data_IF_403230732250
#
_entry.id   IF_403230732250
#
_cell.length_a   1.000
_cell.length_b   1.000
_cell.length_c   1.000
_cell.angle_alpha   90.00
_cell.angle_beta   90.00
_cell.angle_gamma   90.00
#
_symmetry.space_group_name_H-M   'P 1'
#
loop_
_entity.id
_entity.type
_entity.pdbx_description
1 polymer ?
#
# COMPACT_ATOMS: atom_id res chain seq x y z
N UNK A 1 -6.42 2.45 1.76
CA UNK A 1 -5.64 1.96 0.57
C UNK A 1 -5.81 0.42 0.57
N UNK A 2 -4.91 -0.12 1.62
CA UNK A 2 -5.06 -1.80 1.31
C UNK A 2 -6.10 -2.49 0.33
N UNK A 3 -7.47 -2.52 0.75
CA UNK A 3 -8.76 -2.76 0.55
C UNK A 3 -8.81 -2.10 -0.87
N UNK A 4 -8.74 -1.21 -1.17
CA UNK A 4 -8.94 -0.44 -2.64
C UNK A 4 -7.89 -1.00 -3.68
N UNK A 5 -6.69 -1.11 -3.22
CA UNK A 5 -5.63 -1.47 -3.69
C UNK A 5 -5.88 -3.15 -4.21
N UNK A 6 -6.28 -3.83 -3.35
CA UNK A 6 -6.68 -4.83 -3.75
C UNK A 6 -8.12 -5.70 -4.52
N UNK A 7 -8.87 -4.43 -4.34
CA UNK A 7 -10.29 -4.43 -4.98
C UNK A 7 -10.46 -3.95 -6.66
N UNK A 8 -9.79 -2.76 -6.97
CA UNK A 8 -9.17 -2.05 -7.97
C UNK A 8 -8.06 -1.48 -7.55
N UNK A 9 -6.86 -2.14 -8.48
CA UNK A 9 -5.53 -1.57 -8.69
C UNK A 9 -5.35 -0.50 -9.15
N UNK A 10 -6.19 -0.15 -10.82
CA UNK A 10 -5.73 0.86 -11.22
C UNK A 10 -6.22 2.09 -10.35
N UNK A 11 -7.46 2.30 -9.42
CA UNK A 11 -7.76 3.51 -8.46
C UNK A 11 -6.58 3.12 -7.27
N UNK A 12 -6.03 2.19 -7.57
CA UNK A 12 -5.17 1.75 -5.65
C UNK A 12 -3.47 3.08 -6.32
N UNK A 13 -3.51 2.24 -7.30
CA UNK A 13 -2.17 2.95 -8.03
C UNK A 13 -2.05 4.94 -7.66
N UNK A 14 -3.54 5.40 -7.58
CA UNK A 14 -3.51 6.86 -7.97
C UNK A 14 -3.45 6.87 -6.48
N UNK A 15 -3.03 6.37 -5.41
CA UNK A 15 -2.66 6.68 -4.06
C UNK A 15 -1.14 6.97 -3.69
N UNK A 16 -0.12 7.11 -4.67
CA UNK A 16 0.87 6.79 -5.09
C UNK A 16 1.24 8.37 -5.42
N UNK A 17 2.34 8.81 -5.27
CA UNK A 17 3.18 9.90 -5.90
C UNK A 17 3.47 9.63 -7.44
N UNK A 18 3.84 10.49 -8.10
CA UNK A 18 4.00 9.85 -9.29
C UNK A 18 5.53 9.21 -9.86
N UNK A 19 6.35 9.51 -8.76
CA UNK A 19 7.93 9.01 -8.97
C UNK A 19 7.73 7.75 -8.61
N UNK A 20 6.33 7.46 -7.64
CA UNK A 20 6.61 5.85 -7.09
C UNK A 20 5.72 5.01 -7.82
N UNK A 21 4.67 5.87 -8.13
CA UNK A 21 3.88 4.99 -9.57
C UNK A 21 4.68 4.47 -10.46
N UNK A 22 5.55 5.16 -11.03
CA UNK A 22 6.70 5.03 -11.88
C UNK A 22 7.77 3.54 -11.61
N UNK A 23 8.04 3.89 -10.32
CA UNK A 23 8.83 2.38 -9.51
C UNK A 23 7.84 1.08 -9.41
N UNK A 24 6.74 1.23 -8.94
CA UNK A 24 5.76 0.19 -9.15
C UNK A 24 4.99 -0.67 -10.68
N UNK A 25 5.61 0.12 -11.25
CA UNK A 25 4.88 -0.08 -12.82
C UNK A 25 6.41 -0.40 -13.39
N UNK A 26 6.51 -1.97 -14.12
CA UNK A 26 5.40 -2.85 -14.21
C UNK A 26 5.37 -4.14 -13.11
N UNK A 27 4.43 -4.05 -12.23
CA UNK A 27 3.97 -5.45 -11.73
C UNK A 27 3.05 -4.85 -10.27
N UNK A 28 2.71 -3.38 -10.19
CA UNK A 28 1.69 -3.08 -9.06
C UNK A 28 0.47 -4.16 -9.53
N UNK A 29 -0.14 -3.67 -10.87
CA UNK A 29 -1.13 -4.43 -11.16
C UNK A 29 -1.02 -6.26 -10.63
N UNK A 30 -0.36 -6.46 -11.30
CA UNK A 30 -0.17 -8.15 -11.03
C UNK A 30 0.16 -8.48 -9.37
N UNK A 31 0.65 -8.29 -8.45
CA UNK A 31 1.21 -8.04 -6.93
C UNK A 31 -0.45 -7.75 -6.89
N UNK A 32 -1.39 -6.74 -6.40
CA UNK A 32 -2.69 -6.42 -5.99
C UNK A 32 -3.98 -7.43 -6.29
N UNK A 33 -3.84 -7.44 -7.97
CA UNK A 33 -4.56 -8.54 -8.41
C UNK A 33 -4.56 -9.81 -8.17
N UNK A 34 -3.69 -10.46 -7.62
CA UNK A 34 -3.28 -11.73 -6.85
C UNK A 34 -3.60 -11.69 -5.28
N UNK A 35 -3.81 -10.54 -4.79
CA UNK A 35 -3.93 -10.26 -3.20
C UNK A 35 -5.83 -10.11 -3.16
N UNK A 36 -5.81 -10.84 -2.04
CA UNK A 36 -7.31 -11.11 -1.63
C UNK A 36 -7.46 -10.89 0.40
N UNK A 37 -8.54 -10.75 0.64
CA UNK A 37 -9.14 -10.57 2.20
C UNK A 37 -8.05 -10.18 2.72
N UNK A 38 -7.77 -8.95 2.80
CA UNK A 38 -6.63 -7.76 3.14
C UNK A 38 -7.16 -7.48 5.01
N UNK A 39 -6.45 -7.31 5.91
CA UNK A 39 -6.74 -7.49 7.10
C UNK A 39 -5.66 -6.82 7.84
N UNK A 40 -6.51 -5.60 7.98
CA UNK A 40 -5.34 -4.63 9.11
C UNK A 40 -5.25 -5.25 10.41
N UNK A 41 -4.11 -5.61 10.92
CA UNK A 41 -3.70 -6.09 12.38
C UNK A 41 -3.45 -5.19 12.92
N UNK A 42 -2.18 -4.54 12.91
CA UNK A 42 -1.54 -3.08 14.03
C UNK A 42 -1.37 -2.21 13.24
N UNK A 43 -1.66 -0.79 13.60
CA UNK A 43 -1.34 0.63 12.75
C UNK A 43 -0.72 1.57 14.13
N UNK A 44 0.48 1.99 13.18
CA UNK A 44 0.78 3.10 13.80
C UNK A 44 1.20 4.09 13.13
N UNK A 45 0.89 5.76 13.39
CA UNK A 45 1.54 6.87 12.39
C UNK A 45 2.06 7.52 13.19
N UNK A 46 3.40 8.19 12.49
CA UNK A 46 4.27 9.33 13.19
C UNK A 46 4.03 9.94 12.15
N UNK A 47 3.08 11.40 12.82
CA UNK A 47 2.73 12.65 12.23
C UNK A 47 4.22 13.74 11.91
N UNK A 48 5.05 13.46 12.62
CA UNK A 48 6.34 14.17 12.72
C UNK A 48 7.45 13.89 11.58
N UNK A 49 7.78 12.55 11.21
CA UNK A 49 8.22 11.89 10.65
C UNK A 49 6.99 11.45 8.80
N UNK A 50 6.00 12.02 8.74
CA UNK A 50 4.94 11.79 7.74
C UNK A 50 5.00 10.27 7.35
N UNK A 51 5.26 9.26 8.39
CA UNK A 51 5.68 7.70 8.31
C UNK A 51 4.39 7.31 8.57
N UNK A 52 3.92 6.24 8.41
CA UNK A 52 2.82 5.16 8.65
C UNK A 52 3.44 3.90 8.72
N UNK A 53 3.02 2.94 9.78
CA UNK A 53 3.95 1.46 10.29
C UNK A 53 2.17 1.01 10.04
N UNK A 54 2.28 -0.39 9.62
CA UNK A 54 1.06 -1.51 9.44
C UNK A 54 1.98 -2.76 9.55
N UNK A 55 0.99 -4.05 10.32
CA UNK A 55 1.12 -4.79 10.17
C UNK A 55 -0.43 -5.65 9.00
N UNK A 56 -0.28 -6.16 8.14
CA UNK A 56 -1.70 -6.67 7.92
C UNK A 56 -1.45 -8.32 6.92
N UNK A 57 -2.49 -8.70 7.14
CA UNK A 57 -2.53 -10.47 6.50
C UNK A 57 -3.91 -9.74 5.38
N UNK A 58 -3.18 -11.21 4.42
CA UNK A 58 -3.52 -11.01 3.33
C UNK A 58 -3.76 -12.36 2.43
N UNK A 59 -4.46 -12.94 1.61
CA UNK A 59 -4.85 -14.26 0.55
C UNK A 59 -3.83 -13.91 -0.51
N UNK A 60 -2.89 -14.47 -0.83
CA UNK A 60 -2.54 -14.40 -2.18
C UNK A 60 -2.37 -15.48 -3.31
N UNK A 61 -2.79 -15.34 -4.32
CA UNK A 61 -3.29 -16.51 -4.73
C UNK A 61 -1.82 -17.49 -5.34
N UNK A 62 -1.79 -18.35 -4.91
CA UNK A 62 -0.63 -19.46 -4.96
C UNK A 62 0.37 -19.37 -4.19
N UNK A 63 0.14 -18.46 -2.87
CA UNK A 63 0.72 -19.24 -1.42
C UNK A 63 0.12 -19.05 -0.19
N UNK A 64 -1.13 -18.54 -0.60
CA UNK A 64 -1.86 -18.87 0.77
C UNK A 64 -2.19 -17.50 1.61
N UNK A 65 -2.30 -17.69 2.98
CA UNK A 65 -2.41 -16.52 3.72
C UNK A 65 -0.77 -16.29 3.99
N UNK A 66 -0.89 -14.99 4.12
CA UNK A 66 0.63 -14.24 4.35
C UNK A 66 0.43 -12.86 5.27
N UNK A 67 0.96 -12.91 6.19
CA UNK A 67 1.04 -11.50 7.21
C UNK A 67 2.39 -10.97 7.40
N UNK A 68 2.46 -9.31 6.84
CA UNK A 68 4.03 -8.79 6.72
C UNK A 68 3.72 -7.36 7.53
N UNK A 69 4.97 -6.95 8.32
CA UNK A 69 4.70 -5.64 8.46
C UNK A 69 5.45 -4.93 7.26
N UNK A 70 4.69 -3.60 7.52
CA UNK A 70 5.04 -2.26 6.24
C UNK A 70 5.05 -0.82 6.55
N UNK A 71 6.26 0.12 6.17
CA UNK A 71 6.19 1.20 6.49
C UNK A 71 6.19 2.08 5.27
N UNK A 72 5.55 2.81 5.60
CA UNK A 72 5.38 3.67 4.18
C UNK A 72 5.33 4.72 4.61
N UNK A 73 6.49 5.85 3.53
CA UNK A 73 6.39 7.18 3.59
C UNK A 73 5.33 7.82 3.11
N UNK A 74 4.67 8.93 3.65
CA UNK A 74 4.04 9.88 3.00
C UNK A 74 4.75 11.28 2.67
N UNK A 75 3.98 11.95 1.86
CA UNK A 75 3.79 13.26 1.34
C UNK A 75 2.64 13.86 1.22
N UNK A 76 2.83 15.07 2.06
CA UNK A 76 1.19 16.38 1.94
C UNK A 76 1.16 16.57 0.60
N UNK A 77 -0.12 17.10 0.15
CA UNK A 77 -0.74 17.77 -1.23
C UNK A 77 -1.84 17.90 -0.78
N UNK A 78 -2.01 19.13 -1.59
CA UNK A 78 -2.85 20.16 -0.93
C UNK A 78 -4.44 19.23 -0.99
N UNK A 79 -4.89 18.08 -1.36
CA UNK A 79 -5.65 17.27 -1.46
C UNK A 79 -5.72 16.01 -0.18
N UNK A 80 -4.42 16.21 0.47
CA UNK A 80 -3.93 15.30 1.43
C UNK A 80 -2.63 14.66 1.27
N UNK A 81 -3.12 13.41 1.42
CA UNK A 81 -1.30 12.83 0.94
C UNK A 81 -1.65 11.67 0.23
N UNK A 82 0.01 11.73 -0.08
CA UNK A 82 0.19 10.18 -1.23
C UNK A 82 1.38 9.50 -0.57
N UNK A 83 1.52 8.28 -0.77
CA UNK A 83 2.48 7.36 -0.39
C UNK A 83 3.70 7.42 -1.74
N UNK A 84 4.72 7.91 -0.91
CA UNK A 84 5.97 8.10 -1.76
C UNK A 84 6.58 6.63 -1.79
N UNK A 85 6.51 5.67 -1.05
CA UNK A 85 7.57 4.56 -0.55
C UNK A 85 7.80 4.07 0.29
N UNK A 86 8.17 2.84 0.45
CA UNK A 86 8.68 2.51 1.38
C UNK A 86 9.41 3.27 2.90
N UNK A 87 9.13 3.20 4.04
CA UNK A 87 10.13 4.45 4.94
C UNK A 87 11.35 3.88 5.54
#
# INVERSE_FOLDING_TARGET
YLTLASSDPAQGIEQLTPAFREQSTPGYEDFWGSVSNTRLLTFSADTAALTVSYTYRYQRRGFGRVEEPVSLQLVATDDGFLIAGPA
#
